data_IF_539938821325
#
_entry.id   IF_539938821325
#
_cell.length_a   1.000
_cell.length_b   1.000
_cell.length_c   1.000
_cell.angle_alpha   90.00
_cell.angle_beta   90.00
_cell.angle_gamma   90.00
#
_symmetry.space_group_name_H-M   'P 1'
#
loop_
_entity.id
_entity.type
_entity.pdbx_description
1 polymer ?
#
# COMPACT_ATOMS: atom_id res chain seq x y z
N UNK A 1 23.01 -3.68 -14.05
CA UNK A 1 22.13 -2.58 -13.40
C UNK A 1 20.34 -3.06 -14.04
N UNK A 2 20.12 -3.49 -14.31
CA UNK A 2 18.70 -4.14 -14.90
C UNK A 2 17.64 -4.47 -14.01
N UNK A 3 18.62 -5.20 -12.99
CA UNK A 3 17.68 -5.70 -11.66
C UNK A 3 16.61 -5.09 -10.75
N UNK A 4 17.51 -4.31 -10.27
CA UNK A 4 17.01 -2.81 -9.57
C UNK A 4 15.66 -2.05 -10.46
N UNK A 5 15.42 -1.99 -11.64
CA UNK A 5 14.55 -1.44 -12.74
C UNK A 5 13.30 -2.29 -12.48
N UNK A 6 13.93 -3.62 -12.64
CA UNK A 6 12.66 -5.11 -12.83
C UNK A 6 12.08 -5.02 -11.75
N UNK A 7 13.00 -4.97 -10.49
CA UNK A 7 12.03 -4.90 -8.88
C UNK A 7 11.49 -3.41 -8.45
N UNK A 8 11.50 -2.65 -9.12
CA UNK A 8 10.86 -1.52 -8.88
C UNK A 8 9.94 -1.47 -10.00
N UNK A 9 9.84 -1.64 -10.99
CA UNK A 9 8.71 -1.88 -11.59
C UNK A 9 7.54 -3.40 -10.97
N UNK A 10 7.99 -4.22 -10.66
CA UNK A 10 6.99 -4.96 -9.60
C UNK A 10 6.78 -4.47 -8.57
N UNK A 11 7.73 -4.01 -7.81
CA UNK A 11 7.01 -2.65 -6.73
C UNK A 11 5.63 -2.01 -7.34
N UNK A 12 5.80 -1.91 -8.03
CA UNK A 12 4.47 -0.63 -8.63
C UNK A 12 3.75 -1.16 -8.84
N UNK A 13 3.39 -3.09 -9.04
CA UNK A 13 2.52 -3.74 -9.57
C UNK A 13 1.77 -4.13 -8.28
N UNK A 14 2.68 -4.34 -7.17
CA UNK A 14 2.29 -5.28 -5.80
C UNK A 14 1.73 -3.42 -5.14
N UNK A 15 2.13 -2.51 -5.56
CA UNK A 15 1.49 -1.02 -4.74
C UNK A 15 0.16 -0.76 -5.00
N UNK A 16 -0.07 -1.21 -6.25
CA UNK A 16 -1.68 -1.15 -6.68
C UNK A 16 -2.31 -2.33 -6.58
N UNK A 17 -1.91 -3.28 -6.27
CA UNK A 17 -2.48 -4.72 -6.03
C UNK A 17 -3.06 -4.30 -4.54
N UNK A 18 -2.29 -3.70 -3.78
CA UNK A 18 -2.36 -3.23 -2.29
C UNK A 18 -3.28 -2.16 -2.40
N UNK A 19 -3.31 -0.72 -3.40
CA UNK A 19 -4.47 -0.12 -3.50
C UNK A 19 -6.01 -0.45 -3.60
N UNK A 20 -6.04 -1.56 -4.63
CA UNK A 20 -7.23 -2.14 -5.21
C UNK A 20 -7.81 -2.77 -3.96
N UNK A 21 -7.14 -3.63 -3.17
CA UNK A 21 -7.67 -4.30 -2.38
C UNK A 21 -8.23 -3.57 -1.01
N UNK A 22 -7.20 -2.24 -0.70
CA UNK A 22 -7.47 -1.31 0.05
C UNK A 22 -9.28 -0.54 -0.30
N UNK A 23 -9.09 -0.05 -1.59
CA UNK A 23 -11.00 -0.16 -2.13
C UNK A 23 -11.74 -1.25 -1.55
N UNK A 24 -11.72 -2.53 -2.30
CA UNK A 24 -12.22 -3.11 -2.60
C UNK A 24 -12.86 -3.38 -0.84
N UNK A 25 -12.24 -3.59 -0.02
CA UNK A 25 -12.61 -3.75 1.33
C UNK A 25 -13.21 -2.36 2.12
N UNK A 26 -12.82 -1.20 1.45
CA UNK A 26 -13.75 -0.30 1.99
C UNK A 26 -14.99 -0.27 1.17
N UNK A 27 -15.33 -0.42 -0.25
CA UNK A 27 -16.48 -0.76 -0.75
C UNK A 27 -17.33 -1.84 -0.83
N UNK A 28 -17.02 -2.82 -0.13
CA UNK A 28 -17.54 -3.96 0.50
C UNK A 28 -18.13 -3.54 1.59
N UNK A 29 -18.21 -2.89 2.46
CA UNK A 29 -18.84 -2.60 3.74
C UNK A 29 -18.67 -3.19 4.45
N UNK A 30 -18.14 -3.73 4.63
CA UNK A 30 -17.31 -5.14 5.91
C UNK A 30 -16.76 -3.79 6.63
N UNK A 31 -16.35 -2.59 7.10
CA UNK A 31 -15.93 -2.10 7.92
C UNK A 31 -16.61 -2.01 9.21
N UNK A 32 -16.48 -3.15 10.33
CA UNK A 32 -17.40 -3.40 11.26
C UNK A 32 -17.27 -2.10 12.26
N UNK A 33 -18.15 -1.27 12.69
CA UNK A 33 -18.30 -0.35 13.47
C UNK A 33 -17.83 -0.55 15.00
N UNK A 34 -17.12 1.13 15.34
CA UNK A 34 -16.61 0.10 16.38
C UNK A 34 -15.04 0.62 16.41
N UNK A 35 -13.87 0.11 17.69
CA UNK A 35 -12.40 0.80 17.52
C UNK A 35 -11.75 0.07 16.96
N UNK A 36 -12.21 -1.42 16.77
CA UNK A 36 -11.12 -2.49 15.96
C UNK A 36 -11.97 -2.34 14.37
N UNK A 37 -12.91 -1.41 13.73
CA UNK A 37 -12.93 -0.88 12.61
C UNK A 37 -12.51 0.65 12.32
N UNK A 38 -12.31 1.26 12.77
CA UNK A 38 -11.64 2.09 12.85
C UNK A 38 -10.57 1.97 12.71
N UNK A 39 -9.74 1.23 13.57
CA UNK A 39 -8.37 0.77 13.36
C UNK A 39 -8.12 -0.16 11.77
N UNK A 40 -9.51 -0.70 11.54
CA UNK A 40 -8.77 -1.50 10.49
C UNK A 40 -8.51 -0.37 8.89
N UNK A 41 -9.98 0.65 9.38
CA UNK A 41 -9.77 1.44 7.84
C UNK A 41 -8.24 2.40 8.12
N UNK A 42 -7.81 3.04 9.34
CA UNK A 42 -6.46 3.16 9.47
C UNK A 42 -5.49 2.60 8.80
N UNK A 43 -5.73 1.14 9.05
CA UNK A 43 -4.71 0.30 8.18
C UNK A 43 -4.46 0.22 6.65
N UNK A 44 -6.15 0.77 6.34
CA UNK A 44 -6.22 0.38 4.61
C UNK A 44 -5.01 1.07 4.43
N UNK A 45 -5.31 2.58 4.60
CA UNK A 45 -4.83 3.68 4.32
C UNK A 45 -2.86 3.85 3.90
N UNK A 46 -2.55 3.47 5.88
CA UNK A 46 -1.00 3.42 6.51
C UNK A 46 -0.30 2.18 5.31
N UNK A 47 -0.65 1.42 4.85
CA UNK A 47 0.36 -0.06 4.69
C UNK A 47 0.05 0.25 3.13
N UNK A 48 -0.65 0.54 2.30
CA UNK A 48 -0.72 0.96 0.82
C UNK A 48 0.76 2.46 1.05
N UNK A 49 0.52 3.12 1.21
CA UNK A 49 1.47 4.39 1.80
C UNK A 49 2.57 3.87 2.33
N UNK A 50 2.89 3.23 3.28
CA UNK A 50 3.96 2.91 3.70
C UNK A 50 4.67 2.22 2.90
N UNK A 51 4.24 0.96 1.95
CA UNK A 51 4.72 0.29 1.04
C UNK A 51 5.01 1.33 -0.09
N UNK A 52 4.33 2.35 -0.73
CA UNK A 52 4.85 3.26 -1.54
C UNK A 52 5.98 4.35 -1.05
N UNK A 53 6.10 4.48 0.06
CA UNK A 53 7.33 5.25 0.74
C UNK A 53 8.26 4.40 0.65
N UNK A 54 8.37 3.13 0.74
CA UNK A 54 9.35 1.76 1.37
C UNK A 54 10.18 1.87 -0.49
N UNK A 55 9.24 1.59 -0.68
CA UNK A 55 9.45 0.95 -2.04
C UNK A 55 10.09 1.79 -3.45
N UNK A 56 9.49 2.91 -3.29
CA UNK A 56 9.89 4.24 -4.15
C UNK A 56 10.53 5.72 -3.43
N UNK A 57 10.56 6.03 -1.92
CA UNK A 57 11.59 7.03 -2.13
C UNK A 57 12.86 6.83 -2.10
N UNK A 58 13.46 7.81 -3.16
CA UNK A 58 14.66 8.07 -3.70
C UNK A 58 15.19 8.17 -2.55
N UNK A 59 16.24 7.30 -2.25
CA UNK A 59 17.57 7.09 -1.49
C UNK A 59 18.25 8.30 -2.00
N UNK A 60 18.71 9.48 -0.53
CA UNK A 60 19.27 10.58 -1.14
C UNK A 60 20.36 9.88 -1.11
N UNK A 61 21.14 10.06 -2.45
CA UNK A 61 22.29 9.73 -2.89
C UNK A 61 23.19 10.52 -1.74
N UNK A 62 23.96 9.70 -1.48
CA UNK A 62 25.43 10.16 -0.35
C UNK A 62 26.60 10.51 -1.34
#
# INVERSE_FOLDING_TARGET
MNNKLIQRKWALVVAILFTISSIMQLAGGDIKGGPYGKGQLLAYFLIPILFYVLAFKKKKEK
#
